data_IF_176067350895
#
_entry.id   IF_176067350895
#
_cell.length_a   1.000
_cell.length_b   1.000
_cell.length_c   1.000
_cell.angle_alpha   90.00
_cell.angle_beta   90.00
_cell.angle_gamma   90.00
#
_symmetry.space_group_name_H-M   'P 1'
#
loop_
_entity.id
_entity.type
_entity.pdbx_description
1 polymer ?
#
# COMPACT_ATOMS: atom_id res chain seq x y z
N UNK A 1 15.34 3.60 -8.54
CA UNK A 1 14.71 4.47 -8.03
C UNK A 1 14.48 5.62 -8.84
N UNK A 2 13.16 6.22 -8.96
CA UNK A 2 13.06 7.55 -9.38
C UNK A 2 12.00 8.36 -8.67
N UNK A 3 12.11 9.00 -7.56
CA UNK A 3 11.60 9.59 -6.06
C UNK A 3 11.33 11.02 -6.90
N UNK A 4 11.09 11.10 -7.93
CA UNK A 4 10.39 12.08 -8.32
C UNK A 4 9.19 13.13 -8.06
N UNK A 5 8.28 12.40 -7.02
CA UNK A 5 7.03 12.56 -6.28
C UNK A 5 7.05 12.60 -4.63
N UNK A 6 7.63 12.91 -3.91
CA UNK A 6 7.96 12.41 -2.64
C UNK A 6 7.43 13.89 -2.04
N UNK A 7 6.68 14.17 -1.43
CA UNK A 7 5.58 15.33 -0.64
C UNK A 7 6.12 15.18 0.52
N UNK A 8 7.38 16.01 1.61
CA UNK A 8 7.30 15.68 2.86
C UNK A 8 6.10 16.54 3.46
N UNK A 9 5.74 16.47 4.72
CA UNK A 9 4.63 16.86 5.38
C UNK A 9 5.36 17.44 6.28
N UNK A 10 6.85 17.32 6.58
CA UNK A 10 7.45 17.86 7.73
C UNK A 10 7.59 16.82 8.81
N UNK A 11 6.77 16.19 9.62
CA UNK A 11 7.36 15.17 10.83
C UNK A 11 7.92 14.14 9.68
N UNK A 12 9.15 13.83 10.67
CA UNK A 12 10.35 13.12 10.10
C UNK A 12 9.86 11.32 10.22
N UNK A 13 8.90 10.87 11.18
CA UNK A 13 8.71 9.60 11.34
C UNK A 13 7.42 9.46 9.93
N UNK A 14 6.17 10.58 9.58
CA UNK A 14 5.28 10.36 8.54
C UNK A 14 5.92 10.28 7.32
N UNK A 15 6.86 11.32 7.20
CA UNK A 15 7.38 11.45 5.92
C UNK A 15 8.65 10.05 5.76
N UNK A 16 8.92 9.12 6.73
CA UNK A 16 9.25 7.80 6.72
C UNK A 16 8.22 6.97 6.34
N UNK A 17 7.52 6.74 6.65
CA UNK A 17 6.07 5.46 6.64
C UNK A 17 5.40 6.00 5.28
N UNK A 18 5.45 7.17 5.05
CA UNK A 18 5.14 7.73 3.16
C UNK A 18 6.47 7.63 2.40
N UNK A 19 7.86 7.34 2.80
CA UNK A 19 8.43 7.05 1.62
C UNK A 19 8.32 5.70 1.53
N UNK A 20 7.84 4.96 2.63
CA UNK A 20 8.09 3.48 2.96
C UNK A 20 6.65 3.11 1.82
N UNK A 21 5.56 3.65 1.90
CA UNK A 21 4.11 3.59 1.05
C UNK A 21 4.73 3.63 -0.76
N UNK A 22 5.35 4.95 -0.92
CA UNK A 22 5.77 5.60 -2.42
C UNK A 22 6.84 4.15 -2.32
N UNK A 23 7.77 3.49 -2.10
CA UNK A 23 8.64 2.91 -2.46
C UNK A 23 7.39 1.50 -2.88
N UNK A 24 6.93 0.82 -1.70
CA UNK A 24 6.05 -0.23 -2.26
C UNK A 24 5.14 -0.36 -3.30
N UNK A 25 4.59 1.48 -3.83
CA UNK A 25 3.38 1.36 -4.87
C UNK A 25 4.86 1.49 -6.29
N UNK A 26 5.84 1.89 -6.06
CA UNK A 26 6.95 1.76 -7.04
C UNK A 26 7.47 0.11 -6.93
N UNK A 27 7.14 -0.47 -6.20
CA UNK A 27 7.47 -2.18 -6.34
C UNK A 27 6.76 -2.60 -7.19
N UNK A 28 5.36 -2.64 -6.84
CA UNK A 28 4.11 -3.34 -7.52
C UNK A 28 3.70 -2.77 -8.67
N UNK A 29 4.41 -1.53 -9.67
CA UNK A 29 4.53 -0.97 -10.48
C UNK A 29 5.46 -1.46 -11.44
N UNK A 30 6.25 -1.68 -10.66
CA UNK A 30 7.51 -2.15 -11.49
C UNK A 30 7.60 -3.89 -11.40
N UNK A 31 6.58 -4.84 -10.56
CA UNK A 31 6.93 -6.46 -10.54
C UNK A 31 6.45 -6.71 -11.87
N UNK A 32 7.25 -8.13 -12.22
CA UNK A 32 6.89 -8.86 -13.24
C UNK A 32 5.23 -9.61 -12.39
N UNK A 33 4.11 -10.07 -13.44
CA UNK A 33 3.25 -10.47 -13.25
C UNK A 33 3.66 -11.67 -12.18
N UNK A 34 4.24 -12.61 -12.12
CA UNK A 34 4.55 -13.33 -10.85
C UNK A 34 4.86 -13.37 -10.26
N UNK A 35 4.95 -11.99 -9.55
CA UNK A 35 5.83 -11.28 -8.30
C UNK A 35 4.48 -10.11 -8.17
N UNK A 36 4.10 -10.35 -8.67
CA UNK A 36 2.98 -8.45 -8.71
C UNK A 36 1.81 -9.18 -7.51
N UNK A 37 1.13 -10.29 -7.36
CA UNK A 37 0.27 -10.50 -6.24
C UNK A 37 1.23 -10.48 -4.85
N UNK A 38 2.36 -11.23 -4.74
CA UNK A 38 3.26 -10.87 -3.60
C UNK A 38 3.70 -9.14 -3.19
N UNK A 39 4.06 -8.32 -4.50
CA UNK A 39 3.94 -7.26 -4.34
C UNK A 39 3.00 -6.33 -3.87
N UNK A 40 1.07 -6.46 -4.37
CA UNK A 40 0.04 -6.42 -4.08
C UNK A 40 -0.17 -6.54 -2.79
N UNK A 41 0.26 -7.66 -2.07
CA UNK A 41 0.12 -8.02 -0.48
C UNK A 41 1.26 -6.91 -0.14
N UNK A 42 1.91 -6.71 -0.22
CA UNK A 42 3.11 -6.45 0.86
C UNK A 42 3.01 -4.52 0.49
N UNK A 43 2.15 -4.01 -0.26
CA UNK A 43 1.75 -3.05 -0.51
C UNK A 43 0.75 -2.39 0.72
N UNK A 44 -0.15 -3.55 0.92
CA UNK A 44 -1.69 -3.24 2.03
C UNK A 44 -1.01 -3.73 3.02
N UNK A 45 0.31 -4.54 3.01
CA UNK A 45 0.75 -4.48 4.70
C UNK A 45 1.71 -3.05 5.36
N UNK A 46 1.90 -2.94 4.60
CA UNK A 46 3.07 -1.36 4.95
C UNK A 46 1.81 -0.07 4.69
N UNK A 47 0.47 -0.06 3.90
CA UNK A 47 -0.35 1.25 4.00
C UNK A 47 -1.46 0.20 5.31
N UNK A 48 -1.27 -0.41 5.81
CA UNK A 48 -2.04 -0.73 6.91
C UNK A 48 -1.12 -0.67 8.61
N UNK A 49 0.30 -0.75 8.12
CA UNK A 49 0.93 -0.01 9.68
C UNK A 49 1.27 0.86 9.69
N UNK A 50 1.04 2.08 8.71
CA UNK A 50 1.36 3.40 8.23
C UNK A 50 0.04 3.68 8.44
N UNK A 51 -1.31 3.81 7.89
CA UNK A 51 -2.19 4.25 8.67
C UNK A 51 -2.93 3.41 10.37
N UNK A 52 -2.29 2.35 10.77
CA UNK A 52 -2.85 2.12 11.97
C UNK A 52 -2.36 3.25 13.54
N UNK A 53 -0.76 3.53 12.36
CA UNK A 53 -0.02 4.49 13.32
C UNK A 53 -0.71 6.52 12.97
N UNK A 54 -1.19 6.45 11.83
CA UNK A 54 -1.77 7.62 11.89
C UNK A 54 -3.00 8.46 12.45
N UNK A 55 -3.81 7.07 12.32
CA UNK A 55 -5.18 6.91 12.84
C UNK A 55 -4.90 6.49 14.46
N UNK A 56 -3.87 6.24 15.11
CA UNK A 56 -3.99 5.96 16.63
C UNK A 56 -3.73 7.62 17.21
N UNK A 57 -3.04 8.74 16.57
CA UNK A 57 -2.76 9.93 16.35
C UNK A 57 -3.79 10.96 16.21
N UNK A 58 -4.50 10.24 15.13
CA UNK A 58 -5.64 11.54 14.76
C UNK A 58 -6.97 11.27 15.48
N UNK A 59 -6.98 9.82 16.28
CA UNK A 59 -7.98 9.57 17.54
C UNK A 59 -7.80 10.66 18.49
N UNK A 60 -6.40 11.06 18.61
CA UNK A 60 -6.31 11.78 20.11
C UNK A 60 -6.79 13.48 19.71
N UNK A 61 -6.55 13.49 18.19
CA UNK A 61 -7.32 14.69 18.31
C UNK A 61 -8.50 15.27 17.89
N UNK A 62 -8.80 16.47 18.47
CA UNK A 62 -10.39 16.41 18.41
C UNK A 62 -11.29 17.31 17.32
N UNK A 63 -10.50 17.30 16.37
CA UNK A 63 -10.77 17.91 14.60
C UNK A 63 -11.49 17.41 14.32
N UNK A 64 -12.21 17.89 13.31
CA UNK A 64 -13.55 17.23 12.48
C UNK A 64 -12.80 16.62 11.37
N UNK A 65 -11.60 17.18 10.64
CA UNK A 65 -10.87 16.06 9.96
C UNK A 65 -10.07 15.13 10.33
N UNK A 66 -9.62 14.72 11.67
CA UNK A 66 -9.88 13.37 12.14
C UNK A 66 -10.29 12.41 11.44
N UNK A 67 -11.58 12.67 11.91
CA UNK A 67 -12.57 11.65 11.63
C UNK A 67 -12.70 11.36 10.01
N UNK A 68 -12.60 12.31 9.38
CA UNK A 68 -12.71 12.46 7.58
C UNK A 68 -11.87 11.22 7.35
N UNK A 69 -10.06 11.91 7.59
CA UNK A 69 -9.39 10.81 7.46
C UNK A 69 -9.46 9.48 7.75
N UNK A 70 -9.57 9.14 8.97
CA UNK A 70 -9.95 7.78 9.06
C UNK A 70 -10.69 7.12 8.43
N UNK A 71 -11.78 7.86 7.81
CA UNK A 71 -12.67 6.53 7.01
C UNK A 71 -12.19 6.70 5.56
N UNK A 72 -11.13 7.50 5.09
CA UNK A 72 -10.66 7.93 3.96
C UNK A 72 -9.69 6.20 4.46
N UNK A 73 -8.97 6.42 5.54
CA UNK A 73 -7.71 4.73 5.26
C UNK A 73 -8.67 3.89 5.12
N UNK A 74 -9.60 3.43 5.35
CA UNK A 74 -10.56 2.34 5.40
C UNK A 74 -10.43 1.71 4.50
N UNK A 75 -11.22 3.19 3.44
CA UNK A 75 -11.41 2.57 1.65
C UNK A 75 -10.57 2.56 0.67
N UNK A 76 -9.23 2.89 1.09
CA UNK A 76 -7.98 2.23 0.76
C UNK A 76 -7.90 1.14 0.97
N UNK A 77 -7.35 0.45 2.58
CA UNK A 77 -7.52 -0.35 2.63
C UNK A 77 -8.81 -1.69 2.21
N UNK A 78 -9.82 -1.46 2.36
CA UNK A 78 -10.61 -2.04 1.42
C UNK A 78 -10.29 -2.10 -0.27
N UNK A 79 -10.21 -1.46 -0.78
CA UNK A 79 -9.99 -1.39 -2.27
C UNK A 79 -8.47 -2.13 -2.52
N UNK A 80 -7.51 -2.13 -1.88
CA UNK A 80 -6.38 -2.75 -2.16
C UNK A 80 -7.05 -4.70 -1.84
N UNK A 81 -8.02 -4.70 -0.83
CA UNK A 81 -8.17 -6.31 -0.02
C UNK A 81 -9.22 -6.41 -1.49
N UNK A 82 -10.20 -5.92 -1.89
CA UNK A 82 -11.04 -6.34 -3.69
C UNK A 82 -10.35 -6.37 -4.33
N UNK A 83 -9.06 -6.09 -5.04
CA UNK A 83 -8.19 -5.98 -6.01
C UNK A 83 -7.35 -7.16 -5.39
N UNK A 84 -6.87 -7.77 -4.49
CA UNK A 84 -6.50 -8.79 -4.11
C UNK A 84 -7.41 -10.12 -3.99
N UNK A 85 -8.70 -9.71 -4.00
CA UNK A 85 -9.61 -10.88 -3.99
C UNK A 85 -10.38 -11.13 -5.24
N UNK A 86 -10.27 -10.47 -6.26
CA UNK A 86 -10.16 -10.11 -7.24
C UNK A 86 -9.08 -11.13 -8.26
N UNK A 87 -8.06 -11.11 -7.64
CA UNK A 87 -6.85 -11.69 -8.79
C UNK A 87 -7.08 -13.18 -8.98
N UNK A 88 -7.34 -13.32 -9.97
CA UNK A 88 -7.30 -14.73 -10.82
C UNK A 88 -6.46 -15.91 -10.52
N UNK A 89 -5.98 -16.68 -9.57
CA UNK A 89 -5.36 -17.49 -9.20
C UNK A 89 -4.46 -18.45 -10.30
N UNK A 90 -4.76 -17.62 -11.46
CA UNK A 90 -3.91 -18.58 -12.72
C UNK A 90 -2.74 -17.68 -13.26
N UNK A 91 -1.33 -17.81 -12.48
CA UNK A 91 -0.30 -18.13 -12.58
C UNK A 91 0.47 -18.74 -11.81
N UNK A 92 0.46 -20.04 -11.85
CA UNK A 92 1.61 -21.29 -12.49
C UNK A 92 0.89 -22.57 -13.25
N UNK A 93 1.43 -22.83 -13.88
CA UNK A 93 1.52 -23.76 -14.94
C UNK A 93 1.83 -23.34 -16.20
N UNK A 94 3.11 -22.92 -16.96
CA UNK A 94 3.36 -23.09 -18.00
C UNK A 94 4.46 -22.85 -18.13
N UNK A 95 5.68 -23.53 -17.91
CA UNK A 95 7.35 -24.18 -18.65
C UNK A 95 7.68 -24.86 -17.74
N UNK A 96 7.21 -26.31 -18.50
CA UNK A 96 8.07 -27.70 -18.35
C UNK A 96 7.03 -28.58 -19.63
N UNK A 97 7.29 -28.15 -20.40
CA UNK A 97 7.27 -29.17 -21.75
C UNK A 97 7.79 -28.14 -22.87
N UNK A 98 8.87 -28.75 -23.27
CA UNK A 98 9.90 -28.82 -24.71
C UNK A 98 10.81 -29.99 -24.65
N UNK A 99 10.99 -30.06 -26.11
CA UNK A 99 10.38 -31.69 -26.49
C UNK A 99 11.42 -33.00 -25.94
#
# INVERSE_FOLDING_TARGET
MNLKNFFPIGDPRLDDDHRRLELAIDVLASSQAQDRFTALHDLRQVAAAHFESEDADLSRMADGNAKCHVDEHAEVLKSLDEVRLGWPHRSVMRSSRQP
#
